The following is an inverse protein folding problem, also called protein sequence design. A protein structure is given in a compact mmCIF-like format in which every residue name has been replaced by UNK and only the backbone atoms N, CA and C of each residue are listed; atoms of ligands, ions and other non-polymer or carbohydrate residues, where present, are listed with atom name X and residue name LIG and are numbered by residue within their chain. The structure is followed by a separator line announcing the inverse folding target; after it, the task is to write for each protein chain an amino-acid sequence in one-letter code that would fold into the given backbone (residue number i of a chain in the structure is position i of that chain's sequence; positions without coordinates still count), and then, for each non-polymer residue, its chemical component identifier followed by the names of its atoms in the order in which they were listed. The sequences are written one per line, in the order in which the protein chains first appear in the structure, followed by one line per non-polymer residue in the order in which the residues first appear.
data_IF_687845709870
#
_entry.id   IF_687845709870
#
_cell.length_a   1.000
_cell.length_b   1.000
_cell.length_c   1.000
_cell.angle_alpha   90.00
_cell.angle_beta   90.00
_cell.angle_gamma   90.00
#
_symmetry.space_group_name_H-M   'P 1'
#
loop_
_entity.id
_entity.type
_entity.pdbx_description
1 polymer ?
#
# COMPACT_ATOMS: atom_id res chain seq x y z
N UNK A 1 1.44 2.58 3.89
CA UNK A 1 1.71 3.68 4.68
C UNK A 1 1.91 3.45 6.00
N UNK A 2 1.62 2.75 6.82
CA UNK A 2 1.38 2.31 8.21
C UNK A 2 1.94 0.51 7.90
N UNK A 3 3.47 0.40 8.62
CA UNK A 3 3.92 -0.81 8.41
C UNK A 3 4.72 -1.51 10.12
N UNK A 4 4.38 -0.68 10.68
CA UNK A 4 4.33 -1.27 12.32
C UNK A 4 3.89 -3.15 12.26
N UNK A 5 3.15 -3.79 11.79
CA UNK A 5 2.92 -4.82 11.94
C UNK A 5 4.25 -5.76 11.60
N UNK A 6 5.13 -5.06 10.59
CA UNK A 6 6.64 -5.61 10.10
C UNK A 6 7.52 -6.24 11.17
N UNK A 7 7.42 -5.03 12.25
CA UNK A 7 7.88 -5.23 13.62
C UNK A 7 8.19 -6.55 14.77
N UNK A 8 6.95 -7.38 14.79
CA UNK A 8 6.10 -8.54 15.93
C UNK A 8 5.58 -9.00 15.36
N UNK A 9 4.25 -8.56 14.53
CA UNK A 9 3.11 -9.43 14.24
C UNK A 9 3.58 -10.05 12.90
N UNK A 10 3.92 -9.82 11.86
CA UNK A 10 4.52 -10.43 11.05
C UNK A 10 5.52 -11.81 10.70
N UNK A 11 6.66 -11.34 11.78
CA UNK A 11 7.65 -12.48 12.27
C UNK A 11 7.00 -13.61 13.26
N UNK A 12 6.11 -12.82 14.21
CA UNK A 12 5.56 -14.11 15.19
C UNK A 12 4.64 -15.12 14.50
N UNK A 13 3.60 -14.52 13.48
CA UNK A 13 3.15 -15.22 12.50
C UNK A 13 3.02 -16.41 12.08
N UNK A 14 4.81 -15.83 10.73
CA UNK A 14 5.43 -16.65 10.53
C UNK A 14 5.86 -17.97 11.01
N UNK A 15 6.38 -17.39 12.76
CA UNK A 15 6.60 -18.23 13.35
C UNK A 15 5.98 -19.51 13.69
N UNK A 16 4.57 -19.18 13.86
CA UNK A 16 3.37 -19.59 14.45
C UNK A 16 2.81 -20.75 12.76
N UNK A 17 3.26 -20.35 12.00
CA UNK A 17 2.74 -20.55 10.94
C UNK A 17 1.32 -19.84 10.45
N UNK A 18 1.38 -18.99 11.19
CA UNK A 18 -0.10 -18.63 10.91
C UNK A 18 -0.49 -17.19 9.83
N UNK A 19 -1.23 -17.49 8.75
CA UNK A 19 -1.26 -16.10 7.86
C UNK A 19 -2.24 -14.77 8.37
N UNK A 20 -1.69 -14.02 8.02
CA UNK A 20 -1.85 -12.30 7.97
C UNK A 20 -3.28 -11.74 6.68
N UNK A 21 -3.95 -11.53 7.61
CA UNK A 21 -5.38 -10.59 6.25
C UNK A 21 -5.38 -9.26 6.77
N UNK A 22 -4.23 -8.21 6.14
CA UNK A 22 -4.26 -6.95 6.63
C UNK A 22 -5.65 -6.11 6.03
N UNK A 23 -5.87 -5.63 6.90
CA UNK A 23 -7.63 -4.88 6.76
C UNK A 23 -7.10 -2.97 5.76
N UNK A 24 -7.90 -2.70 5.10
CA UNK A 24 -7.75 -1.11 4.30
C UNK A 24 -6.53 -0.99 4.19
N UNK A 25 -6.50 -1.83 2.72
CA UNK A 25 -5.25 -1.78 1.85
C UNK A 25 -4.93 -0.72 1.24
N UNK A 26 -5.78 0.68 0.95
CA UNK A 26 -5.54 0.96 0.19
C UNK A 26 -5.72 2.58 1.24
N UNK A 27 -5.38 1.95 2.36
CA UNK A 27 -5.09 3.49 3.60
C UNK A 27 -6.41 4.50 3.37
N UNK A 28 -7.81 3.93 3.28
CA UNK A 28 -8.42 5.06 2.99
C UNK A 28 -8.62 5.82 1.58
N UNK A 29 -8.62 4.59 1.24
CA UNK A 29 -8.15 5.52 -0.42
C UNK A 29 -7.66 6.14 -0.79
N UNK A 30 -6.28 6.56 -0.12
CA UNK A 30 -4.83 7.33 -0.13
C UNK A 30 -3.83 6.74 -1.71
N UNK A 31 -4.19 5.38 -1.58
CA UNK A 31 -3.38 4.30 -2.88
C UNK A 31 -3.95 4.05 -3.88
N UNK A 32 -5.19 4.71 -4.21
CA UNK A 32 -6.12 4.26 -5.12
C UNK A 32 -6.12 5.10 -6.14
N UNK A 33 -5.57 5.78 -6.44
CA UNK A 33 -5.15 7.05 -7.64
C UNK A 33 -5.89 8.54 -7.01
N UNK A 34 -5.99 8.72 -5.93
CA UNK A 34 -6.43 10.04 -5.46
C UNK A 34 -6.66 11.11 -6.09
N UNK A 35 -5.02 11.70 -6.42
CA UNK A 35 -4.32 13.12 -7.32
C UNK A 35 -5.08 12.98 -8.43
N UNK A 36 -4.93 11.97 -9.55
CA UNK A 36 -5.53 11.76 -10.33
C UNK A 36 -7.07 11.85 -10.49
N UNK A 37 -7.60 11.43 -9.56
CA UNK A 37 -8.93 11.98 -9.20
C UNK A 37 -9.53 13.30 -8.58
N UNK A 38 -8.79 13.56 -8.27
CA UNK A 38 -8.98 15.32 -7.84
C UNK A 38 -9.87 16.11 -8.20
N UNK A 39 -10.67 15.87 -9.17
CA UNK A 39 -11.46 16.94 -9.85
C UNK A 39 -13.06 16.19 -9.81
N UNK A 40 -12.87 15.01 -9.49
CA UNK A 40 -14.31 14.06 -9.49
C UNK A 40 -14.76 13.57 -7.89
N UNK A 41 -14.02 13.84 -7.21
CA UNK A 41 -14.67 13.71 -5.85
C UNK A 41 -13.37 14.08 -4.19
N UNK A 42 -14.13 15.43 -4.27
CA UNK A 42 -14.15 16.47 -3.34
C UNK A 42 -13.85 15.49 -2.00
N UNK A 43 -12.73 15.46 -1.30
CA UNK A 43 -12.54 15.33 -0.25
C UNK A 43 -12.86 15.87 0.99
N UNK A 44 -13.22 15.97 2.16
CA UNK A 44 -13.30 16.61 3.35
C UNK A 44 -12.62 15.85 5.06
N UNK A 45 -12.71 16.74 5.70
CA UNK A 45 -12.65 16.44 6.96
C UNK A 45 -11.24 15.63 7.19
N UNK A 46 -10.98 14.60 7.90
CA UNK A 46 -9.64 13.89 8.01
C UNK A 46 -9.15 13.38 6.71
N UNK A 47 -9.90 13.08 5.63
CA UNK A 47 -9.05 12.17 4.19
C UNK A 47 -8.53 13.63 3.88
N UNK A 48 -9.05 14.43 3.73
CA UNK A 48 -8.67 15.74 3.16
C UNK A 48 -7.14 16.41 4.15
N UNK A 49 -7.51 16.01 5.15
CA UNK A 49 -6.34 16.46 5.99
C UNK A 49 -4.75 15.33 6.31
N UNK A 50 -5.23 14.02 5.99
CA UNK A 50 -4.42 13.14 5.47
C UNK A 50 -3.85 12.95 4.03
N UNK A 51 -4.60 13.53 3.04
CA UNK A 51 -4.13 13.70 1.69
C UNK A 51 -3.00 14.85 1.75
N UNK A 52 -3.77 15.53 2.42
CA UNK A 52 -2.38 17.44 2.48
C UNK A 52 -1.55 16.96 3.26
N UNK A 53 -1.49 16.09 4.41
CA UNK A 53 -0.09 15.57 5.14
C UNK A 53 1.08 14.47 4.08
N UNK A 54 0.13 13.93 2.87
CA UNK A 54 1.04 12.75 2.41
C UNK A 54 1.21 13.27 1.10
N UNK A 55 0.26 14.37 0.30
CA UNK A 55 0.97 14.82 -1.01
C UNK A 55 1.84 14.49 -1.90
N UNK A 56 2.91 14.89 -0.97
CA UNK A 56 4.11 14.62 -2.52
C UNK A 56 4.72 13.31 -2.22
N UNK A 57 4.45 12.42 -1.15
CA UNK A 57 4.51 11.08 -1.10
C UNK A 57 3.55 10.30 -2.16
N UNK A 58 2.11 10.84 -1.89
CA UNK A 58 1.14 10.29 -3.10
C UNK A 58 1.64 10.61 -4.35
N UNK A 59 1.66 12.12 -4.50
CA UNK A 59 2.39 11.98 -6.11
C UNK A 59 3.56 11.06 -6.66
N UNK A 60 4.58 11.00 -6.01
CA UNK A 60 5.60 10.68 -6.45
C UNK A 60 5.59 8.74 -6.14
N UNK A 61 4.42 8.24 -5.57
CA UNK A 61 3.66 7.04 -5.82
C UNK A 61 3.17 6.66 -7.09
N UNK A 62 2.30 7.40 -7.30
CA UNK A 62 1.31 7.62 -8.08
C UNK A 62 2.14 7.71 -10.17
N UNK A 63 3.12 8.83 -9.51
CA UNK A 63 3.67 8.72 -10.75
C UNK A 63 4.86 7.87 -11.19
N UNK A 64 4.91 6.81 -9.71
CA UNK A 64 5.58 5.15 -10.09
C UNK A 64 4.77 4.41 -10.54
N UNK A 65 4.07 4.49 -10.18
CA UNK A 65 2.72 3.77 -10.80
C UNK A 65 2.37 3.67 -12.68
N UNK A 66 1.89 5.32 -12.82
CA UNK A 66 2.12 5.67 -14.04
C UNK A 66 3.05 4.69 -15.08
N UNK A 67 4.12 5.26 -14.47
CA UNK A 67 5.66 4.61 -15.33
C UNK A 67 5.42 2.56 -15.44
N UNK A 68 4.93 1.91 -14.40
CA UNK A 68 5.14 1.01 -14.30
C UNK A 68 3.56 0.51 -15.40
N UNK A 69 2.54 1.48 -15.57
CA UNK A 69 1.77 1.15 -16.80
C UNK A 69 0.58 0.50 -15.84
N UNK A 70 0.30 0.38 -14.66
CA UNK A 70 -0.31 -0.26 -13.28
C UNK A 70 -1.07 0.92 -12.52
N UNK A 71 -2.68 0.64 -12.19
CA UNK A 71 -3.83 1.06 -11.55
C UNK A 71 -2.83 1.15 -9.57
N UNK A 72 -3.08 2.55 -9.49
CA UNK A 72 -2.24 2.47 -8.10
C UNK A 72 -2.93 2.04 -7.09
N UNK A 73 -3.49 1.41 -7.33
CA UNK A 73 -4.79 0.23 -6.10
C UNK A 73 -4.26 -0.96 -6.63
N UNK A 74 -3.41 -1.21 -8.18
CA UNK A 74 -3.36 -2.81 -7.83
C UNK A 74 -2.01 -3.12 -7.40
N UNK A 75 -1.07 -1.93 -7.87
CA UNK A 75 0.32 -1.87 -7.24
C UNK A 75 0.26 -1.82 -5.38
N UNK A 76 -0.48 -0.94 -5.13
CA UNK A 76 -0.83 -0.75 -3.44
C UNK A 76 -1.03 -2.56 -3.31
N UNK A 77 -2.25 -3.08 -3.73
CA UNK A 77 -2.41 -4.79 -3.14
C UNK A 77 -1.55 -5.68 -3.58
N UNK A 78 -0.62 -5.79 -5.04
CA UNK A 78 0.36 -6.26 -5.45
C UNK A 78 1.42 -6.40 -4.34
N UNK A 79 1.52 -5.08 -4.00
CA UNK A 79 2.69 -4.69 -2.89
C UNK A 79 2.24 -5.85 -1.67
N UNK A 80 1.33 -5.86 -1.09
CA UNK A 80 1.14 -6.58 -0.01
C UNK A 80 0.58 -7.68 -0.05
N UNK A 81 0.56 -8.81 -1.09
CA UNK A 81 0.76 -10.13 -1.57
C UNK A 81 2.55 -10.14 -1.98
N UNK A 82 2.85 -9.56 -2.14
CA UNK A 82 4.65 -9.90 -2.27
C UNK A 82 5.30 -9.90 -0.64
N UNK A 83 4.10 -9.23 0.64
CA UNK A 83 4.74 -9.40 1.86
C UNK A 83 4.92 -11.14 2.45
N UNK A 84 6.12 -11.52 2.73
CA UNK A 84 5.96 -12.40 3.32
C UNK A 84 5.57 -13.29 4.41
N UNK A 85 4.54 -13.64 4.85
CA UNK A 85 3.59 -13.89 5.76
C UNK A 85 1.84 -12.96 5.41
N UNK A 86 1.77 -12.33 4.58
CA UNK A 86 0.76 -11.77 4.34
C UNK A 86 -0.28 -12.90 3.32
N UNK A 87 -1.33 -13.43 3.82
CA UNK A 87 -2.58 -14.28 3.02
C UNK A 87 -3.13 -13.75 1.97
N UNK A 88 -3.48 -12.23 2.11
CA UNK A 88 -4.73 -12.22 1.08
C UNK A 88 -4.79 -10.73 2.02
N UNK A 89 -5.26 -9.23 1.48
CA UNK A 89 -5.74 -7.98 1.87
C UNK A 89 -7.40 -8.00 2.17
N UNK A 90 -7.64 -7.74 2.83
CA UNK A 90 -9.32 -7.57 2.65
C UNK A 90 -9.69 -6.49 1.98
N UNK A 91 -10.07 -6.84 0.79
CA UNK A 91 -10.62 -5.28 -0.12
C UNK A 91 -11.99 -4.99 0.39
N UNK A 92 -12.84 -4.05 0.32
CA UNK A 92 -14.34 -3.66 0.54
C UNK A 92 -14.56 -2.91 -1.35
N UNK A 93 -14.55 -3.26 -2.23
CA UNK A 93 -15.43 -2.81 -3.29
C UNK A 93 -16.95 -2.31 -3.24
N UNK A 94 -17.00 -1.73 -4.16
CA UNK A 94 -18.38 -1.04 -3.75
C UNK A 94 -19.31 -1.19 -5.48
N UNK A 95 -18.75 -1.59 -6.22
CA UNK A 95 -19.07 -2.19 -7.55
C UNK A 95 -18.39 -3.66 -8.42
N UNK A 96 -18.88 -3.81 -8.72
CA UNK A 96 -18.12 -4.85 -9.75
C UNK A 96 -17.03 -4.30 -10.72
N UNK A 97 -17.00 -3.88 -11.05
CA UNK A 97 -15.70 -3.03 -11.55
C UNK A 97 -15.04 -2.88 -10.58
N UNK A 98 -14.83 -2.32 -9.66
CA UNK A 98 -14.00 -1.97 -8.75
C UNK A 98 -13.12 -3.55 -7.88
N UNK A 99 -14.30 -4.63 -8.05
CA UNK A 99 -13.51 -6.10 -7.80
C UNK A 99 -12.85 -6.48 -8.78
N UNK A 100 -13.39 -6.52 -9.71
CA UNK A 100 -12.55 -6.95 -11.15
C UNK A 100 -11.56 -6.48 -11.15
N UNK A 101 -11.50 -4.78 -10.77
CA UNK A 101 -9.55 -4.28 -11.14
C UNK A 101 -9.07 -4.60 -9.76
N UNK A 102 -10.04 -5.16 -8.56
CA UNK A 102 -8.65 -5.78 -7.26
C UNK A 102 -8.44 -6.77 -7.80
N UNK A 103 -8.97 -7.86 -8.40
CA UNK A 103 -8.64 -9.10 -8.47
C UNK A 103 -7.27 -8.91 -9.82
N UNK A 104 -7.08 -8.03 -10.94
CA UNK A 104 -5.77 -8.25 -11.24
C UNK A 104 -4.95 -7.84 -10.71
N UNK A 105 -5.10 -7.08 -9.32
CA UNK A 105 -3.95 -7.36 -8.65
C UNK A 105 -2.97 -8.13 -8.07
N UNK A 106 -3.65 -9.68 -8.66
CA UNK A 106 -2.92 -10.90 -8.10
C UNK A 106 -1.98 -11.14 -9.52
N UNK A 107 -1.86 -10.22 -10.42
CA UNK A 107 -0.80 -10.79 -12.14
C UNK A 107 -0.15 -9.75 -11.84
N UNK A 108 -0.21 -8.71 -11.23
CA UNK A 108 0.83 -7.61 -11.06
C UNK A 108 2.00 -8.11 -10.64
N UNK A 109 3.07 -7.85 -11.36
CA UNK A 109 4.34 -8.25 -10.73
C UNK A 109 5.19 -7.17 -10.49
N UNK A 110 6.09 -7.49 -9.33
CA UNK A 110 6.46 -5.82 -8.99
C UNK A 110 7.89 -6.61 -9.02
N UNK A 111 9.00 -5.82 -9.51
CA UNK A 111 10.33 -6.01 -9.73
C UNK A 111 10.97 -5.67 -8.38
N UNK A 112 12.25 -6.07 -8.06
CA UNK A 112 12.72 -5.70 -6.73
C UNK A 112 13.42 -4.34 -6.80
N UNK A 113 13.45 -3.85 -7.89
CA UNK A 113 13.62 -2.23 -8.16
C UNK A 113 12.12 -1.54 -8.19
N UNK A 114 11.13 -1.62 -7.92
CA UNK A 114 10.03 -1.48 -7.65
C UNK A 114 9.94 -1.45 -6.22
N UNK A 115 9.88 -2.58 -5.56
CA UNK A 115 9.76 -2.84 -4.28
C UNK A 115 10.44 -2.00 -3.44
N UNK A 116 11.84 -1.57 -3.87
CA UNK A 116 12.93 -1.19 -3.22
C UNK A 116 12.40 0.91 -3.43
N UNK A 117 11.95 1.24 -4.67
CA UNK A 117 11.06 2.31 -4.79
C UNK A 117 10.18 2.58 -3.49
N UNK A 118 9.31 1.51 -3.49
CA UNK A 118 8.20 1.77 -3.12
C UNK A 118 8.68 1.59 -1.21
N UNK A 119 9.77 1.07 -0.86
CA UNK A 119 10.34 1.20 0.49
C UNK A 119 10.81 2.28 0.45
N UNK A 120 11.27 2.96 -0.11
CA UNK A 120 11.66 4.53 -0.24
C UNK A 120 10.63 5.38 0.33
N UNK A 121 9.44 5.44 -0.88
CA UNK A 121 8.59 6.15 -0.73
C UNK A 121 7.64 5.67 1.07
N UNK A 122 7.78 4.58 1.60
CA UNK A 122 6.89 4.37 2.21
C UNK A 122 7.69 3.32 3.50
N UNK A 123 9.07 3.78 4.12
CA UNK A 123 9.48 3.65 4.50
C UNK A 123 9.11 2.86 5.92
N UNK A 124 9.58 0.96 5.84
CA UNK A 124 9.19 0.46 6.97
C UNK A 124 9.78 0.75 8.24
N UNK A 125 9.74 -0.18 9.15
CA UNK A 125 10.21 -0.21 10.74
C UNK A 125 12.04 -0.48 10.18
N UNK A 126 12.79 0.17 10.63
CA UNK A 126 14.44 -0.10 10.93
C UNK A 126 14.65 -0.99 12.34
N UNK A 127 15.40 -2.15 12.18
CA UNK A 127 15.49 -2.78 13.93
C UNK A 127 16.93 -1.82 13.83
N UNK A 128 16.88 -2.02 15.99
CA UNK A 128 18.43 -1.87 16.30
C UNK A 128 19.70 -1.97 15.30
N UNK A 129 20.54 -1.14 15.28
CA UNK A 129 20.69 -0.21 16.06
C UNK A 129 20.10 1.09 15.19
N UNK A 130 20.08 1.20 13.84
CA UNK A 130 19.89 1.92 13.12
C UNK A 130 18.47 3.07 13.42
N UNK A 131 17.37 2.33 14.15
CA UNK A 131 16.07 2.96 15.09
C UNK A 131 16.77 4.01 16.30
N UNK A 132 17.82 3.30 16.92
CA UNK A 132 17.75 4.37 17.90
C UNK A 132 19.44 4.77 18.07
N UNK A 133 20.19 4.97 16.31
CA UNK A 133 21.12 5.75 16.07
C UNK A 133 20.97 7.30 16.48
N UNK A 134 21.02 7.93 17.95
CA UNK A 134 20.69 9.34 17.50
C UNK A 134 21.38 10.22 17.11
#
# INVERSE_FOLDING_TARGET
MTREIEMEVLPAARHLGIGVIPWSPLHGGLLGGVLAAEGRRRRTGRAAEALEANRDRIAAYETLCAALGDEPANVALAWLLHQEGVSAPIVGPRTVEQLDAAMRAVEVHLAEETLAALDRLFPGYRPSPEHYAW
#
